data_IF_439044337354
#
_entry.id   IF_439044337354
#
_cell.length_a   1.000
_cell.length_b   1.000
_cell.length_c   1.000
_cell.angle_alpha   90.00
_cell.angle_beta   90.00
_cell.angle_gamma   90.00
#
_symmetry.space_group_name_H-M   'P 1'
#
loop_
_entity.id
_entity.type
_entity.pdbx_description
1 polymer ?
#
# COMPACT_ATOMS: atom_id res chain seq x y z
N UNK A 1 8.43 -8.27 -16.13
CA UNK A 1 7.95 -9.79 -15.85
C UNK A 1 8.79 -10.45 -14.47
N UNK A 2 9.56 -10.75 -14.62
CA UNK A 2 10.90 -11.25 -14.02
C UNK A 2 10.51 -10.38 -12.66
N UNK A 3 10.53 -9.51 -12.67
CA UNK A 3 10.54 -8.12 -12.03
C UNK A 3 9.35 -8.48 -10.55
N UNK A 4 8.37 -8.69 -11.13
CA UNK A 4 7.11 -9.20 -10.54
C UNK A 4 7.19 -10.68 -9.71
N UNK A 5 7.49 -11.41 -11.02
CA UNK A 5 7.35 -13.12 -10.32
C UNK A 5 8.42 -12.87 -8.63
N UNK A 6 9.57 -12.00 -8.87
CA UNK A 6 10.50 -12.13 -7.99
C UNK A 6 9.98 -11.58 -6.71
N UNK A 7 9.48 -10.08 -6.72
CA UNK A 7 9.08 -9.39 -5.92
C UNK A 7 7.56 -10.31 -5.42
N UNK A 8 7.07 -11.02 -5.52
CA UNK A 8 5.71 -12.00 -5.33
C UNK A 8 5.98 -13.06 -4.58
N UNK A 9 7.05 -13.57 -4.59
CA UNK A 9 7.64 -15.09 -4.39
C UNK A 9 7.13 -16.27 -4.37
N UNK A 10 6.59 -15.88 -5.46
CA UNK A 10 5.65 -17.13 -6.22
C UNK A 10 6.00 -17.73 -7.70
N UNK A 11 7.65 -17.82 -7.74
CA UNK A 11 8.23 -18.75 -9.19
C UNK A 11 7.83 -19.86 -8.80
N UNK A 12 7.80 -20.67 -7.73
CA UNK A 12 7.19 -22.29 -7.82
C UNK A 12 5.88 -22.28 -8.34
N UNK A 13 5.43 -21.18 -8.09
CA UNK A 13 3.58 -21.47 -8.49
C UNK A 13 3.34 -20.73 -9.61
N UNK A 14 4.21 -20.06 -10.59
CA UNK A 14 3.75 -18.90 -11.50
C UNK A 14 2.90 -19.20 -12.81
N UNK A 15 3.64 -20.73 -12.81
CA UNK A 15 3.16 -21.27 -14.54
C UNK A 15 1.42 -21.82 -14.00
N UNK A 16 1.27 -22.19 -12.72
CA UNK A 16 -0.26 -22.52 -12.47
C UNK A 16 -1.20 -21.48 -12.51
N UNK A 17 -2.50 -22.25 -13.26
CA UNK A 17 -3.57 -20.97 -12.96
C UNK A 17 -4.07 -20.51 -11.47
N UNK A 18 -3.72 -19.23 -11.92
CA UNK A 18 -4.31 -18.44 -10.62
C UNK A 18 -5.48 -19.25 -9.70
N UNK A 19 -6.81 -19.21 -10.48
CA UNK A 19 -7.65 -19.81 -9.46
C UNK A 19 -6.94 -21.04 -8.83
N UNK A 20 -6.00 -21.88 -8.61
CA UNK A 20 -5.55 -22.67 -7.50
C UNK A 20 -4.77 -21.96 -6.71
N UNK A 21 -4.56 -20.76 -6.78
CA UNK A 21 -4.09 -19.92 -5.93
C UNK A 21 -4.89 -19.61 -4.67
N UNK A 22 -3.91 -19.77 -3.19
CA UNK A 22 -4.70 -19.38 -1.91
C UNK A 22 -4.89 -17.63 -2.07
N UNK A 23 -5.69 -17.49 -1.10
CA UNK A 23 -6.30 -15.91 -1.17
C UNK A 23 -4.96 -15.03 -0.81
N UNK A 24 -3.90 -15.73 0.01
CA UNK A 24 -3.11 -15.04 0.05
C UNK A 24 -1.96 -15.05 -1.24
N UNK A 25 -1.61 -15.85 -1.76
CA UNK A 25 -0.90 -16.33 -3.17
C UNK A 25 -1.63 -15.07 -4.16
N UNK A 26 -2.71 -14.99 -4.22
CA UNK A 26 -3.55 -14.43 -5.10
C UNK A 26 -3.16 -12.86 -4.76
N UNK A 27 -3.33 -12.12 -3.50
CA UNK A 27 -3.10 -10.77 -3.40
C UNK A 27 -1.83 -10.53 -3.14
N UNK A 28 -1.20 -11.77 -3.14
CA UNK A 28 0.70 -11.41 -3.33
C UNK A 28 1.52 -10.99 -4.94
N UNK A 29 -0.09 -11.79 -5.78
CA UNK A 29 0.85 -11.62 -7.06
C UNK A 29 0.00 -10.19 -7.60
N UNK A 30 -1.06 -9.81 -7.10
CA UNK A 30 -1.90 -9.22 -7.72
C UNK A 30 -1.40 -7.68 -7.01
N UNK A 31 -0.79 -7.39 -5.62
CA UNK A 31 0.11 -6.66 -5.05
C UNK A 31 1.70 -6.04 -5.86
N UNK A 32 2.19 -7.53 -6.47
CA UNK A 32 3.43 -7.45 -7.24
C UNK A 32 3.10 -6.74 -8.21
N UNK A 33 2.36 -7.17 -9.10
CA UNK A 33 2.07 -6.83 -10.47
C UNK A 33 1.54 -4.94 -10.31
N UNK A 34 0.89 -4.85 -9.35
CA UNK A 34 0.33 -3.38 -9.65
C UNK A 34 1.45 -2.43 -8.91
N UNK A 35 2.39 -2.75 -8.11
CA UNK A 35 3.54 -1.99 -7.53
C UNK A 35 4.90 -2.00 -8.80
N UNK A 36 5.31 -2.71 -9.50
CA UNK A 36 5.56 -3.04 -10.08
C UNK A 36 5.77 -2.38 -11.66
N UNK A 37 4.33 -1.93 -11.96
CA UNK A 37 3.97 -1.45 -13.19
C UNK A 37 4.51 0.63 -12.55
N UNK A 38 4.95 0.96 -14.48
CA UNK A 38 5.51 2.05 -14.53
C UNK A 38 4.29 2.98 -14.49
N UNK A 39 3.75 3.49 -13.03
CA UNK A 39 2.93 4.51 -13.45
C UNK A 39 3.38 5.87 -12.58
N UNK A 40 2.79 6.72 -13.46
CA UNK A 40 3.22 7.93 -12.65
C UNK A 40 2.29 8.41 -11.29
N UNK A 41 1.00 7.98 -11.37
CA UNK A 41 0.12 8.00 -10.05
C UNK A 41 -0.30 6.17 -9.78
N UNK A 42 -0.24 6.03 -8.36
CA UNK A 42 -0.48 5.12 -7.85
C UNK A 42 -1.64 5.11 -6.47
N UNK A 43 -2.33 4.26 -6.90
CA UNK A 43 -3.47 4.43 -5.81
C UNK A 43 -3.38 3.46 -5.08
N UNK A 44 -3.26 3.18 -3.56
CA UNK A 44 -3.41 2.16 -2.68
C UNK A 44 -4.28 2.46 -1.71
N UNK A 45 -5.16 1.53 -1.46
CA UNK A 45 -6.91 0.62 -0.96
C UNK A 45 -6.53 -0.07 -0.06
N UNK A 46 -5.72 -0.26 1.19
CA UNK A 46 -5.76 -1.41 2.30
C UNK A 46 -4.86 -2.53 2.04
N UNK A 47 -4.84 -2.79 1.04
CA UNK A 47 -3.73 -3.63 0.31
C UNK A 47 -2.60 -4.01 1.61
N UNK A 48 -2.14 -3.24 2.67
CA UNK A 48 -0.92 -3.68 2.96
C UNK A 48 -0.71 -4.52 4.10
N UNK A 49 -2.27 -4.87 4.49
CA UNK A 49 -2.72 -5.71 5.31
C UNK A 49 -2.51 -7.07 4.92
N UNK A 50 -2.58 -7.55 3.43
CA UNK A 50 -2.45 -8.99 3.24
C UNK A 50 -1.04 -9.23 3.10
N UNK A 51 -0.81 -10.87 3.12
CA UNK A 51 0.19 -11.47 3.58
C UNK A 51 0.60 -11.77 4.74
N UNK A 52 1.78 -11.93 4.70
CA UNK A 52 2.51 -12.14 6.50
C UNK A 52 3.64 -10.62 6.20
N UNK A 53 3.86 -10.71 7.48
CA UNK A 53 4.99 -9.71 7.67
C UNK A 53 6.35 -9.13 6.87
N UNK A 54 6.77 -10.29 6.93
CA UNK A 54 7.81 -10.34 5.32
C UNK A 54 7.47 -9.52 4.35
N UNK A 55 6.23 -10.46 3.82
CA UNK A 55 5.59 -9.66 2.31
C UNK A 55 5.06 -7.85 2.69
N UNK A 56 4.67 -7.60 3.91
CA UNK A 56 3.89 -6.09 3.78
C UNK A 56 5.36 -5.53 4.13
N UNK A 57 6.25 -6.04 5.01
CA UNK A 57 7.78 -5.14 4.63
C UNK A 57 8.56 -4.51 3.73
N UNK A 58 8.06 -5.32 2.99
CA UNK A 58 8.99 -5.90 1.33
C UNK A 58 7.60 -5.09 0.51
N UNK A 59 6.24 -5.03 1.05
CA UNK A 59 5.79 -3.73 0.16
C UNK A 59 6.15 -2.20 0.65
N UNK A 60 6.25 -2.26 1.68
CA UNK A 60 6.41 -0.93 2.11
C UNK A 60 7.92 -0.04 1.91
N UNK A 61 8.82 -0.90 1.72
CA UNK A 61 10.62 -0.60 1.72
C UNK A 61 10.18 -0.13 0.04
N UNK A 62 9.36 -1.36 -0.85
CA UNK A 62 9.24 -0.67 -2.29
C UNK A 62 8.28 0.43 -2.37
N UNK A 63 7.10 1.01 -1.31
CA UNK A 63 6.72 2.29 -1.55
C UNK A 63 7.75 3.22 -1.33
N UNK A 64 8.52 3.09 -0.52
CA UNK A 64 9.78 4.20 -0.32
C UNK A 64 10.33 4.19 -1.33
N UNK A 65 11.06 3.13 -2.22
CA UNK A 65 11.57 3.25 -3.16
C UNK A 65 11.15 4.11 -4.07
N UNK A 66 9.75 3.93 -4.47
CA UNK A 66 9.07 4.61 -5.27
C UNK A 66 8.93 6.24 -5.28
N UNK A 67 8.45 6.47 -3.78
CA UNK A 67 8.59 7.85 -3.52
C UNK A 67 9.75 8.63 -3.76
N UNK A 68 11.20 7.94 -3.20
CA UNK A 68 11.92 8.57 -3.79
C UNK A 68 12.21 8.79 -4.86
N UNK A 69 11.67 7.90 -6.31
CA UNK A 69 11.72 8.42 -7.45
C UNK A 69 11.00 9.52 -8.05
N UNK A 70 10.11 10.04 -7.17
CA UNK A 70 9.02 11.05 -7.20
C UNK A 70 8.01 10.57 -7.66
N UNK A 71 7.26 9.71 -7.46
CA UNK A 71 6.17 8.66 -7.97
C UNK A 71 5.11 8.91 -6.96
N UNK A 72 4.10 9.62 -7.83
CA UNK A 72 2.67 9.92 -6.90
C UNK A 72 2.17 8.80 -6.48
N UNK A 73 1.59 8.71 -5.19
CA UNK A 73 1.07 7.94 -4.88
C UNK A 73 0.08 8.35 -3.60
N UNK A 74 -1.61 7.85 -3.83
CA UNK A 74 -2.47 8.16 -3.02
C UNK A 74 -2.87 7.33 -2.17
N UNK A 75 -2.84 6.85 -0.80
CA UNK A 75 -3.18 5.85 0.21
C UNK A 75 -4.09 6.14 0.88
N UNK A 76 -5.41 4.71 0.80
CA UNK A 76 -6.38 4.88 1.47
C UNK A 76 -6.43 3.77 2.63
N UNK A 77 -6.12 4.51 3.71
CA UNK A 77 -5.96 3.07 4.83
C UNK A 77 -6.36 3.82 6.10
N UNK A 78 -7.20 2.66 7.38
CA UNK A 78 -7.26 2.72 8.47
C UNK A 78 -5.62 2.98 8.77
N UNK A 79 -4.81 1.99 8.92
CA UNK A 79 -3.53 1.92 9.33
C UNK A 79 -2.89 3.32 9.41
N UNK A 80 -3.07 4.07 11.08
CA UNK A 80 -2.21 5.18 11.34
C UNK A 80 -0.75 5.13 11.44
N UNK A 81 0.09 3.68 11.39
CA UNK A 81 1.18 3.95 11.85
C UNK A 81 1.85 3.99 10.15
N UNK A 82 1.01 3.08 9.10
CA UNK A 82 1.67 3.23 7.76
C UNK A 82 1.91 4.76 6.89
N UNK A 83 0.12 4.84 7.36
CA UNK A 83 0.48 6.90 6.82
C UNK A 83 1.81 7.74 6.84
N UNK A 84 1.86 7.45 8.70
CA UNK A 84 3.06 8.13 9.17
C UNK A 84 4.26 7.90 7.92
N UNK A 85 4.50 6.75 7.95
CA UNK A 85 5.56 6.25 7.63
C UNK A 85 5.71 6.43 6.16
N UNK A 86 4.61 6.65 5.28
CA UNK A 86 5.02 6.68 3.67
C UNK A 86 4.35 8.11 3.33
N UNK A 87 3.43 8.51 4.46
CA UNK A 87 2.80 9.58 3.94
C UNK A 87 3.49 11.25 4.26
N UNK A 88 3.39 11.98 3.49
CA UNK A 88 3.36 13.70 3.69
C UNK A 88 2.58 14.24 4.08
N UNK A 89 1.57 14.27 3.07
CA UNK A 89 0.28 15.25 3.57
C UNK A 89 -0.76 13.66 3.79
N UNK A 90 -2.11 14.49 4.59
CA UNK A 90 -3.08 13.56 5.03
C UNK A 90 -4.22 14.02 5.09
N UNK A 91 -6.01 13.50 4.25
CA UNK A 91 -6.76 14.37 4.21
C UNK A 91 -7.81 12.86 5.12
N UNK A 92 -8.21 13.70 5.84
CA UNK A 92 -9.29 13.03 6.85
C UNK A 92 -10.73 13.22 6.52
N UNK A 93 -11.10 12.28 6.00
CA UNK A 93 -12.33 12.71 5.63
C UNK A 93 -13.55 11.48 6.15
N UNK A 94 -14.33 11.94 6.36
CA UNK A 94 -15.65 11.85 7.47
C UNK A 94 -17.42 12.67 6.92
N UNK A 95 -17.88 11.14 6.87
CA UNK A 95 -19.09 11.19 6.04
C UNK A 95 -19.38 12.08 4.82
N UNK A 96 -18.34 11.86 4.18
CA UNK A 96 -18.22 12.70 2.61
C UNK A 96 -17.50 13.80 2.81
N UNK A 97 -17.14 14.57 3.60
CA UNK A 97 -16.67 15.70 4.31
C UNK A 97 -15.29 16.05 3.95
N UNK A 98 -14.04 16.86 4.12
CA UNK A 98 -13.03 16.96 4.35
C UNK A 98 -12.90 17.67 5.50
N UNK A 99 -12.85 16.62 6.68
CA UNK A 99 -12.13 17.71 8.23
C UNK A 99 -11.00 18.39 8.03
N UNK A 100 -9.99 17.60 7.74
CA UNK A 100 -9.18 18.16 7.97
C UNK A 100 -8.16 17.71 6.28
N UNK A 101 -7.14 18.59 6.31
CA UNK A 101 -6.14 18.24 4.94
C UNK A 101 -4.52 18.89 5.51
N UNK A 102 -3.70 18.62 5.76
CA UNK A 102 -2.21 18.88 5.82
C UNK A 102 -1.25 18.00 6.34
N UNK A 103 -0.64 18.15 7.28
CA UNK A 103 0.74 17.38 7.39
C UNK A 103 0.16 16.02 8.18
N UNK A 104 0.73 15.45 7.79
CA UNK A 104 0.14 14.30 7.65
C UNK A 104 0.17 14.04 9.53
N UNK A 105 1.38 14.00 10.13
CA UNK A 105 1.88 13.98 11.99
C UNK A 105 -0.02 14.78 12.41
N UNK A 106 0.36 15.97 12.16
CA UNK A 106 -1.01 16.85 12.67
C UNK A 106 -2.62 16.48 12.04
N UNK A 107 -2.67 15.88 11.23
CA UNK A 107 -3.85 15.35 10.85
C UNK A 107 -3.68 14.14 11.99
N UNK A 108 -2.97 13.47 11.63
CA UNK A 108 -3.22 11.97 12.47
C UNK A 108 -3.77 12.45 14.20
N UNK A 109 -2.77 13.21 14.62
CA UNK A 109 -2.72 14.07 15.58
C UNK A 109 -4.78 14.27 15.94
N UNK A 110 -4.93 14.95 15.38
CA UNK A 110 -6.58 15.07 15.38
C UNK A 110 -7.56 14.29 15.39
N UNK A 111 -7.54 13.66 14.51
CA UNK A 111 -7.96 12.32 14.04
C UNK A 111 -8.12 11.53 15.64
N UNK A 112 -7.29 11.22 16.03
CA UNK A 112 -6.85 10.41 17.16
C UNK A 112 -7.78 11.29 18.31
N UNK A 113 -7.46 12.25 18.46
CA UNK A 113 -8.30 13.33 19.69
C UNK A 113 -9.70 13.25 19.39
N UNK A 114 -10.47 13.60 18.02
CA UNK A 114 -11.83 13.41 17.76
C UNK A 114 -12.30 11.73 17.76
N UNK A 115 -11.44 10.79 17.40
CA UNK A 115 -12.42 9.19 17.39
C UNK A 115 -11.96 8.57 18.17
N UNK A 116 -11.32 9.19 19.67
CA UNK A 116 -11.03 8.14 20.60
C UNK A 116 -11.48 8.45 21.56
#
# INVERSE_FOLDING_TARGET
LQQIIDFSELKDYIDNPVRTYSSGMYMRLAFAVAINVDADILLVDEILSVGDQHFQEKCINKMKELKKEGKTMVFVTHGLESAKELCDRAVWINKGVIRMDGNTDEVIKKYIEETA
#
